data_IF_427675204731
#
_entry.id   IF_427675204731
#
_cell.length_a   1.000
_cell.length_b   1.000
_cell.length_c   1.000
_cell.angle_alpha   90.00
_cell.angle_beta   90.00
_cell.angle_gamma   90.00
#
_symmetry.space_group_name_H-M   'P 1'
#
loop_
_entity.id
_entity.type
_entity.pdbx_description
1 polymer ?
#
# COMPACT_ATOMS: atom_id res chain seq x y z
N UNK A 1 -40.21 41.50 -42.43
CA UNK A 1 -39.38 40.99 -42.27
C UNK A 1 -39.03 40.28 -41.00
N UNK A 2 -38.38 38.72 -41.38
CA UNK A 2 -38.37 37.32 -40.92
C UNK A 2 -36.92 37.47 -40.21
N UNK A 3 -37.21 36.70 -39.00
CA UNK A 3 -36.46 36.76 -37.84
C UNK A 3 -34.80 36.38 -38.15
N UNK A 4 -34.40 37.27 -36.63
CA UNK A 4 -32.54 36.25 -36.62
C UNK A 4 -33.03 35.53 -35.40
N UNK A 5 -33.04 34.45 -35.52
CA UNK A 5 -33.13 33.51 -34.58
C UNK A 5 -31.30 33.00 -33.94
N UNK A 6 -31.75 34.28 -33.07
CA UNK A 6 -30.03 34.24 -32.17
C UNK A 6 -29.69 32.61 -31.65
N UNK A 7 -28.42 32.07 -32.44
CA UNK A 7 -27.68 31.06 -31.49
C UNK A 7 -27.68 30.93 -30.55
N UNK A 8 -27.89 29.94 -30.09
CA UNK A 8 -27.53 29.31 -28.56
C UNK A 8 -26.39 28.60 -28.90
N UNK A 9 -24.83 28.79 -27.98
CA UNK A 9 -24.13 28.29 -27.96
C UNK A 9 -24.18 26.96 -27.40
N UNK A 10 -24.40 25.81 -27.56
CA UNK A 10 -24.54 24.39 -26.85
C UNK A 10 -23.10 24.33 -26.39
N UNK A 11 -22.88 25.07 -25.44
CA UNK A 11 -21.59 24.52 -24.85
C UNK A 11 -22.10 23.23 -23.93
N UNK A 12 -22.30 22.52 -24.41
CA UNK A 12 -22.35 21.13 -23.85
C UNK A 12 -20.95 20.51 -22.69
N UNK A 13 -21.40 21.17 -21.12
CA UNK A 13 -20.81 20.56 -20.30
C UNK A 13 -20.05 19.18 -20.53
N UNK A 14 -18.64 19.44 -21.03
CA UNK A 14 -17.83 18.45 -20.87
C UNK A 14 -17.88 18.08 -19.51
N UNK A 15 -18.48 16.87 -19.60
CA UNK A 15 -18.81 16.39 -18.18
C UNK A 15 -17.32 15.83 -18.15
N UNK A 16 -16.37 16.11 -17.30
CA UNK A 16 -15.30 15.29 -16.78
C UNK A 16 -15.99 13.66 -16.46
N UNK A 17 -15.98 12.95 -17.82
CA UNK A 17 -16.06 11.28 -17.26
C UNK A 17 -15.13 11.19 -16.52
N UNK A 18 -15.48 11.12 -15.42
CA UNK A 18 -15.02 10.74 -13.95
C UNK A 18 -14.00 9.37 -13.88
N UNK A 19 -12.63 9.67 -14.62
CA UNK A 19 -11.85 8.95 -15.09
C UNK A 19 -11.72 8.64 -13.22
N UNK A 20 -12.17 6.70 -13.83
CA UNK A 20 -12.01 6.16 -11.98
C UNK A 20 -10.92 6.17 -11.42
N UNK A 21 -10.20 6.77 -10.83
CA UNK A 21 -8.87 6.97 -10.33
C UNK A 21 -9.43 5.83 -9.07
N UNK A 22 -8.06 4.57 -9.13
CA UNK A 22 -8.19 3.89 -8.19
C UNK A 22 -7.18 3.90 -7.49
N UNK A 23 -7.10 3.97 -5.97
CA UNK A 23 -5.77 3.58 -5.02
C UNK A 23 -5.40 2.37 -4.51
N UNK A 24 -3.99 2.93 -4.45
CA UNK A 24 -3.81 0.96 -4.11
C UNK A 24 -2.02 1.36 -3.55
N UNK A 25 -1.54 0.06 -3.25
CA UNK A 25 0.19 -0.02 -2.97
C UNK A 25 1.20 -0.38 -3.93
N UNK A 26 2.24 0.17 -4.04
CA UNK A 26 3.45 -0.43 -4.64
C UNK A 26 3.55 -1.82 -4.18
N UNK A 27 3.97 -2.46 -4.94
CA UNK A 27 4.48 -4.04 -4.31
C UNK A 27 5.62 -4.49 -4.51
N UNK A 28 6.47 -3.93 -5.76
CA UNK A 28 7.74 -3.58 -6.29
C UNK A 28 7.65 -2.75 -7.23
N UNK A 29 8.92 -1.78 -7.13
CA UNK A 29 9.34 -0.92 -8.09
C UNK A 29 11.32 -1.24 -8.13
N UNK A 30 11.15 -0.94 -9.46
CA UNK A 30 12.76 -1.01 -10.02
C UNK A 30 12.81 0.00 -10.55
N UNK A 31 13.23 1.03 -10.31
CA UNK A 31 14.11 2.29 -10.93
C UNK A 31 15.49 1.66 -12.36
N UNK A 32 15.94 1.33 -11.70
CA UNK A 32 16.67 0.86 -12.76
C UNK A 32 16.56 0.37 -14.26
N UNK A 33 15.25 -0.48 -14.06
CA UNK A 33 14.43 -1.15 -15.12
C UNK A 33 13.17 -0.15 -15.46
N UNK A 34 13.04 0.50 -14.66
CA UNK A 34 11.77 1.95 -14.87
C UNK A 34 10.34 0.98 -15.08
N UNK A 35 10.22 0.21 -13.98
CA UNK A 35 8.84 -0.99 -14.14
C UNK A 35 8.93 -1.25 -12.66
N UNK A 36 7.29 -1.80 -12.48
CA UNK A 36 7.01 -1.99 -11.08
C UNK A 36 5.63 -2.65 -11.07
N UNK A 37 4.99 -2.92 -9.79
CA UNK A 37 3.78 -3.48 -9.45
C UNK A 37 2.78 -2.94 -8.63
N UNK A 38 1.69 -2.38 -8.72
CA UNK A 38 0.76 -1.83 -7.68
C UNK A 38 -0.68 -2.86 -7.56
N UNK A 39 -0.37 -3.26 -6.34
CA UNK A 39 -1.92 -4.12 -5.52
C UNK A 39 -2.80 -2.98 -5.69
N UNK A 40 -4.13 -2.95 -6.20
CA UNK A 40 -4.97 -2.34 -5.87
C UNK A 40 -6.05 -2.47 -4.58
N UNK A 41 -6.53 -0.99 -3.47
CA UNK A 41 -6.75 -1.50 -2.71
C UNK A 41 -8.24 -2.33 -2.50
N UNK A 42 -8.85 -1.76 -3.89
CA UNK A 42 -10.23 -2.69 -4.27
C UNK A 42 -9.85 -4.66 -4.34
N UNK A 43 -8.66 -4.75 -4.04
CA UNK A 43 -8.50 -6.41 -4.53
C UNK A 43 -8.25 -6.63 -6.46
N UNK A 44 -7.46 -7.56 -6.23
CA UNK A 44 -7.64 -7.90 -7.61
C UNK A 44 -6.37 -8.31 -8.71
N UNK A 45 -5.81 -8.45 -9.79
CA UNK A 45 -4.76 -8.33 -9.85
C UNK A 45 -3.82 -6.82 -10.27
N UNK A 46 -2.53 -7.75 -10.15
CA UNK A 46 -1.17 -6.59 -9.59
C UNK A 46 -1.21 -6.16 -11.21
N UNK A 47 -1.13 -4.58 -10.88
CA UNK A 47 -1.31 -3.44 -12.53
C UNK A 47 0.01 -2.86 -12.28
N UNK A 48 0.28 -3.13 -13.60
CA UNK A 48 1.35 -2.89 -14.61
C UNK A 48 1.70 -1.28 -13.92
N UNK A 49 3.43 -1.00 -13.75
CA UNK A 49 3.36 0.62 -13.57
C UNK A 49 4.52 0.77 -14.18
N UNK A 50 4.82 1.81 -14.77
CA UNK A 50 5.86 2.19 -15.73
C UNK A 50 5.92 3.54 -15.59
N UNK A 51 7.98 3.64 -15.13
CA UNK A 51 8.16 5.36 -14.71
C UNK A 51 7.64 6.39 -15.89
N UNK A 52 7.53 6.50 -17.21
CA UNK A 52 6.58 7.06 -17.73
C UNK A 52 4.95 7.64 -17.56
N UNK A 53 4.40 6.70 -16.58
CA UNK A 53 3.17 6.89 -15.95
C UNK A 53 2.87 7.80 -14.88
N UNK A 54 4.38 7.99 -13.69
CA UNK A 54 4.26 8.77 -13.33
C UNK A 54 4.13 10.01 -13.22
N UNK A 55 2.98 10.63 -12.65
CA UNK A 55 3.26 11.95 -12.19
C UNK A 55 4.00 12.59 -11.04
N UNK A 56 4.45 11.86 -10.49
CA UNK A 56 5.66 11.81 -9.16
C UNK A 56 7.49 11.35 -9.57
N UNK A 57 8.39 11.96 -9.10
CA UNK A 57 9.69 11.74 -9.04
C UNK A 57 9.39 10.27 -8.88
N UNK A 58 10.53 9.44 -9.83
CA UNK A 58 10.94 7.72 -9.81
C UNK A 58 11.54 7.08 -8.27
N UNK A 59 11.84 8.31 -7.89
CA UNK A 59 12.91 8.53 -6.65
C UNK A 59 12.12 8.29 -5.28
N UNK A 60 10.71 8.65 -5.39
CA UNK A 60 9.72 8.93 -4.32
C UNK A 60 8.85 7.37 -4.53
N UNK A 61 9.22 7.07 -5.87
CA UNK A 61 8.42 5.46 -5.33
C UNK A 61 9.27 4.28 -4.89
N UNK A 62 8.50 3.35 -3.91
CA UNK A 62 9.17 2.65 -3.23
C UNK A 62 8.31 1.99 -2.92
N UNK A 63 8.81 0.48 -2.44
CA UNK A 63 7.45 -0.55 -1.97
C UNK A 63 6.73 -0.14 -0.71
N UNK A 64 5.79 -0.46 -1.12
CA UNK A 64 4.60 -0.18 0.31
C UNK A 64 3.87 1.72 -0.30
N UNK A 65 4.18 2.52 -0.78
CA UNK A 65 4.45 3.97 -0.88
C UNK A 65 2.33 3.28 -1.62
N UNK A 66 1.65 3.81 -1.21
CA UNK A 66 0.00 4.37 -1.65
C UNK A 66 0.47 6.02 -2.89
N UNK A 67 -0.61 5.02 -3.63
CA UNK A 67 -0.58 5.98 -4.74
C UNK A 67 -2.11 5.95 -5.14
N UNK A 68 -2.71 7.21 -6.00
CA UNK A 68 -3.68 6.92 -6.97
C UNK A 68 -3.10 6.98 -8.16
N UNK A 69 -4.33 5.90 -9.15
CA UNK A 69 -4.04 5.74 -10.83
C UNK A 69 -4.71 5.43 -11.23
N UNK A 70 -4.93 5.35 -12.65
CA UNK A 70 -6.19 5.17 -13.23
C UNK A 70 -5.57 3.63 -13.81
N UNK A 71 -6.91 3.07 -14.21
CA UNK A 71 -6.56 1.30 -14.25
C UNK A 71 -7.22 1.39 -16.24
N UNK A 72 -5.80 1.44 -16.94
CA UNK A 72 -6.24 1.04 -18.42
C UNK A 72 -5.80 -0.26 -18.48
N UNK A 73 -6.48 -1.22 -19.86
CA UNK A 73 -6.36 -2.24 -20.44
C UNK A 73 -5.04 -1.68 -21.49
N UNK A 74 -3.93 -2.67 -21.37
CA UNK A 74 -2.78 -2.54 -21.79
C UNK A 74 -2.86 -3.79 -22.77
N UNK A 75 -1.36 -3.48 -24.01
CA UNK A 75 -1.19 -5.14 -24.47
C UNK A 75 -0.60 -6.57 -23.29
N UNK A 76 -0.40 -6.02 -22.83
CA UNK A 76 0.09 -7.09 -21.52
C UNK A 76 -0.70 -7.22 -20.47
N UNK A 77 -2.30 -6.63 -20.54
CA UNK A 77 -3.13 -6.64 -19.33
C UNK A 77 -3.15 -5.40 -18.30
N UNK A 78 -3.33 -5.02 -17.42
CA UNK A 78 -3.72 -4.15 -16.68
C UNK A 78 -2.30 -2.86 -16.28
N UNK A 79 -2.27 -2.23 -16.77
CA UNK A 79 -1.86 -0.50 -16.57
C UNK A 79 -2.29 0.55 -15.96
N UNK A 80 -1.51 0.72 -14.94
CA UNK A 80 -1.51 2.38 -14.18
C UNK A 80 -0.66 3.32 -15.41
N UNK A 81 -1.83 4.17 -15.25
CA UNK A 81 -1.97 5.40 -15.66
C UNK A 81 -2.31 7.00 -15.18
N UNK A 82 -1.74 7.75 -14.95
CA UNK A 82 -1.37 8.63 -13.86
C UNK A 82 -1.09 8.99 -12.62
N UNK A 83 -0.59 8.08 -12.42
CA UNK A 83 0.19 7.97 -11.00
C UNK A 83 0.56 8.73 -10.10
N UNK A 84 -0.01 9.05 -9.27
CA UNK A 84 0.36 10.39 -8.03
C UNK A 84 0.05 9.81 -6.88
N UNK A 85 0.23 11.05 -5.84
CA UNK A 85 0.28 10.55 -4.37
C UNK A 85 -1.47 11.16 -4.23
N UNK A 86 -2.02 10.79 -3.44
CA UNK A 86 -3.66 10.72 -3.17
C UNK A 86 -3.40 12.16 -2.44
N UNK A 87 -4.36 13.26 -3.17
CA UNK A 87 -4.58 14.55 -2.70
C UNK A 87 -5.53 14.39 -1.81
N UNK A 88 -5.23 13.95 -0.41
CA UNK A 88 -6.08 14.20 0.76
C UNK A 88 -5.64 13.46 1.77
N UNK A 89 -5.33 14.11 3.14
CA UNK A 89 -4.52 13.10 4.21
C UNK A 89 -5.33 12.32 4.72
N UNK A 90 -4.95 11.02 4.83
CA UNK A 90 -4.88 10.12 5.66
C UNK A 90 -3.54 8.68 5.24
N UNK A 91 -2.27 9.60 5.17
CA UNK A 91 -1.70 8.15 5.79
C UNK A 91 -2.25 7.64 7.04
N UNK A 92 -2.69 6.53 7.41
CA UNK A 92 -2.60 6.47 9.15
C UNK A 92 -0.75 6.52 9.59
N UNK A 93 -0.77 7.63 9.72
CA UNK A 93 0.58 8.30 10.84
C UNK A 93 0.64 7.17 12.04
N UNK A 94 1.97 6.40 11.49
CA UNK A 94 2.36 5.37 12.37
C UNK A 94 2.26 6.22 13.47
N UNK A 95 1.55 5.80 14.46
CA UNK A 95 0.97 6.50 15.61
C UNK A 95 2.26 6.55 16.53
N UNK A 96 3.22 7.78 16.31
CA UNK A 96 4.24 8.24 16.77
C UNK A 96 3.71 7.32 18.68
N UNK A 97 4.66 6.54 19.33
CA UNK A 97 5.03 6.16 20.02
C UNK A 97 3.81 6.36 21.40
N UNK A 98 2.91 5.73 21.57
CA UNK A 98 2.34 6.09 22.76
C UNK A 98 2.70 5.18 23.79
N UNK A 99 4.34 5.19 24.28
CA UNK A 99 4.02 5.04 25.56
C UNK A 99 3.61 3.98 26.45
N UNK A 100 3.57 2.72 26.06
CA UNK A 100 3.61 1.64 26.94
C UNK A 100 4.75 1.87 27.96
N UNK A 101 5.45 2.12 28.87
CA UNK A 101 6.53 1.76 29.64
C UNK A 101 7.90 0.90 29.02
N UNK A 102 8.62 1.50 28.89
CA UNK A 102 9.85 0.06 28.96
C UNK A 102 9.74 -0.55 30.11
N UNK A 103 9.57 -1.88 29.24
CA UNK A 103 9.61 -3.12 29.98
C UNK A 103 11.02 -3.73 30.04
N UNK A 104 12.19 -2.96 31.25
CA UNK A 104 13.53 -3.29 31.18
C UNK A 104 14.12 -4.15 30.42
N UNK A 105 14.31 -3.97 29.03
CA UNK A 105 15.44 -4.65 29.02
C UNK A 105 16.46 -4.63 29.07
N UNK A 106 17.04 -6.20 29.61
CA UNK A 106 18.07 -6.40 30.52
C UNK A 106 18.94 -6.14 29.13
N UNK A 107 20.14 -4.99 29.26
CA UNK A 107 21.23 -5.14 28.51
C UNK A 107 22.33 -6.13 28.91
N UNK A 108 22.69 -6.25 27.60
CA UNK A 108 24.17 -6.95 27.78
C UNK A 108 25.65 -6.19 28.25
N UNK A 109 26.83 -7.10 28.91
CA UNK A 109 27.50 -5.98 29.60
C UNK A 109 28.02 -5.16 28.79
N UNK A 110 27.78 -4.98 27.45
CA UNK A 110 28.53 -4.16 26.44
C UNK A 110 26.91 -2.78 25.87
N UNK A 111 26.03 -3.26 26.57
CA UNK A 111 24.99 -2.88 26.36
C UNK A 111 24.15 -2.09 24.38
N UNK A 112 24.31 -3.40 23.99
CA UNK A 112 23.33 -4.25 22.96
C UNK A 112 22.19 -4.67 23.62
N UNK A 113 20.38 -3.86 22.79
CA UNK A 113 19.52 -4.45 23.10
C UNK A 113 19.82 -5.83 22.75
N UNK A 114 19.37 -6.73 23.48
CA UNK A 114 19.10 -8.30 23.39
C UNK A 114 18.11 -8.37 22.57
N UNK A 115 17.80 -8.52 21.39
CA UNK A 115 16.97 -8.89 20.44
C UNK A 115 16.62 -10.13 21.23
N UNK A 116 15.52 -10.56 21.75
CA UNK A 116 14.74 -11.79 22.46
C UNK A 116 14.21 -12.54 21.46
N UNK A 117 14.47 -13.81 21.03
CA UNK A 117 14.20 -14.67 20.33
C UNK A 117 12.86 -14.66 20.83
N UNK A 118 11.53 -14.19 20.27
CA UNK A 118 10.34 -14.63 20.71
C UNK A 118 9.68 -15.57 20.55
N UNK A 119 8.81 -16.14 21.90
CA UNK A 119 8.39 -17.38 21.57
C UNK A 119 7.27 -17.35 20.65
N UNK A 120 6.89 -18.44 20.72
CA UNK A 120 5.88 -18.77 19.32
C UNK A 120 4.55 -18.01 18.89
N UNK A 121 3.92 -17.95 20.73
CA UNK A 121 2.61 -17.19 21.14
C UNK A 121 2.97 -15.81 20.87
N UNK A 122 3.73 -15.42 21.96
CA UNK A 122 4.54 -13.90 21.47
C UNK A 122 4.22 -13.16 20.33
N UNK A 123 5.31 -13.48 19.34
CA UNK A 123 5.19 -13.35 17.45
C UNK A 123 3.46 -13.82 17.14
N UNK A 124 3.14 -14.75 17.17
CA UNK A 124 1.93 -14.99 16.88
C UNK A 124 0.65 -13.78 17.18
N UNK A 125 0.78 -13.90 18.68
CA UNK A 125 0.02 -12.08 19.25
C UNK A 125 0.38 -10.72 18.63
N UNK A 126 1.76 -10.70 18.52
CA UNK A 126 2.25 -9.31 17.56
C UNK A 126 1.94 -8.84 15.92
N UNK A 127 2.17 -10.07 15.67
CA UNK A 127 1.49 -10.44 14.14
C UNK A 127 0.13 -10.34 13.79
N UNK A 128 -0.68 -10.90 14.86
CA UNK A 128 -2.32 -10.24 14.99
C UNK A 128 -2.50 -9.00 15.01
N UNK A 129 -1.82 -8.16 15.88
CA UNK A 129 -1.97 -6.88 16.21
C UNK A 129 -1.69 -6.32 14.96
N UNK A 130 -0.51 -6.66 14.71
CA UNK A 130 0.18 -5.86 13.39
C UNK A 130 -1.08 -5.66 12.15
N UNK A 131 -1.24 -7.31 12.09
CA UNK A 131 -2.63 -7.58 10.67
C UNK A 131 -3.70 -6.49 11.19
N UNK A 132 -4.44 -6.40 11.71
CA UNK A 132 -5.42 -5.55 12.42
C UNK A 132 -5.47 -4.27 12.20
N UNK A 133 -4.17 -3.99 12.74
CA UNK A 133 -3.85 -2.72 12.65
C UNK A 133 -3.67 -2.18 11.41
N UNK A 134 -2.94 -2.88 10.51
CA UNK A 134 -2.50 -2.54 8.95
C UNK A 134 -3.70 -2.51 8.20
N UNK A 135 -4.43 -3.22 8.56
CA UNK A 135 -5.73 -3.53 7.55
C UNK A 135 -6.62 -3.95 8.30
N UNK A 136 -7.90 -3.03 8.27
CA UNK A 136 -9.05 -3.36 9.53
C UNK A 136 -9.83 -4.63 8.85
N UNK A 137 -9.76 -4.16 7.51
CA UNK A 137 -11.15 -4.59 6.67
C UNK A 137 -10.64 -6.49 6.58
N UNK A 138 -9.38 -7.42 6.86
CA UNK A 138 -9.20 -8.39 6.91
C UNK A 138 -9.63 -9.27 7.71
N UNK A 139 -10.61 -10.49 7.19
CA UNK A 139 -11.25 -10.87 7.84
C UNK A 139 -10.45 -12.29 9.09
N UNK A 140 -11.36 -12.82 9.96
CA UNK A 140 -10.13 -13.32 10.97
C UNK A 140 -10.16 -14.58 10.04
N UNK A 141 -10.27 -15.55 8.94
CA UNK A 141 -9.80 -16.42 8.19
C UNK A 141 -8.88 -16.07 7.34
N UNK A 142 -8.72 -14.91 6.62
CA UNK A 142 -7.39 -14.56 6.05
C UNK A 142 -5.93 -13.91 7.59
N UNK A 143 -6.50 -13.52 8.29
CA UNK A 143 -5.72 -13.23 9.47
C UNK A 143 -5.10 -14.90 10.36
N UNK A 144 -5.61 -15.34 9.99
CA UNK A 144 -5.55 -16.91 10.43
C UNK A 144 -4.74 -17.13 9.93
N UNK A 145 -4.86 -17.17 8.39
CA UNK A 145 -3.79 -17.97 7.58
C UNK A 145 -2.45 -17.06 6.99
N UNK A 146 -2.60 -15.81 7.22
CA UNK A 146 -1.43 -14.88 6.70
C UNK A 146 -0.13 -14.92 8.32
N UNK A 147 -1.11 -15.18 9.78
CA UNK A 147 0.13 -15.31 11.07
C UNK A 147 0.31 -17.13 10.84
N UNK A 148 -0.13 -17.95 10.18
CA UNK A 148 0.05 -19.48 9.85
C UNK A 148 1.18 -19.39 8.99
N UNK A 149 1.39 -18.38 7.90
CA UNK A 149 2.38 -18.55 6.79
C UNK A 149 3.92 -18.10 7.99
N UNK A 150 3.11 -16.62 7.99
CA UNK A 150 4.38 -16.02 8.97
C UNK A 150 5.18 -16.65 10.31
N UNK A 151 4.75 -17.26 10.64
CA UNK A 151 4.95 -18.25 11.95
C UNK A 151 6.14 -19.56 11.18
N UNK A 152 5.65 -19.96 10.45
CA UNK A 152 6.18 -20.81 9.59
C UNK A 152 7.57 -20.37 9.09
N UNK A 153 7.26 -19.29 8.25
CA UNK A 153 8.19 -18.52 7.88
C UNK A 153 9.23 -17.99 8.99
N UNK A 154 9.18 -17.78 9.77
CA UNK A 154 10.40 -17.81 11.19
C UNK A 154 11.06 -18.36 11.74
N UNK A 155 9.86 -19.61 11.93
CA UNK A 155 10.56 -21.05 12.63
C UNK A 155 11.90 -21.31 11.51
N UNK A 156 11.46 -21.07 10.12
CA UNK A 156 12.78 -21.03 9.46
C UNK A 156 14.12 -20.38 9.13
N UNK A 157 13.82 -19.47 9.92
CA UNK A 157 14.64 -18.22 9.96
C UNK A 157 15.37 -18.30 11.68
N UNK A 158 14.89 -18.66 12.67
CA UNK A 158 15.64 -18.75 13.70
C UNK A 158 14.76 -17.66 14.64
N UNK A 159 13.72 -17.01 13.96
CA UNK A 159 13.89 -15.76 15.10
C UNK A 159 12.37 -16.02 15.84
N UNK A 160 11.71 -17.22 16.09
CA UNK A 160 11.09 -18.25 16.88
C UNK A 160 11.46 -18.87 17.56
N UNK A 161 12.04 -19.15 18.83
CA UNK A 161 12.20 -21.03 18.92
C UNK A 161 10.66 -21.57 20.08
N UNK A 162 11.13 -22.71 19.79
CA UNK A 162 10.18 -23.72 21.15
C UNK A 162 9.74 -23.88 22.23
#
# INVERSE_FOLDING_TARGET
MVPFRGWAPDEGGFQRLGVRMVAGRVVRFDGTRGYGFIAPEDGGEDVFLHVNDLLIPEESVRSGLVVEFEVETGERGLKASGIRLPEGERQPVARRHQEAAPRTAMSDENGHPMCDVLSPEEYRRDVTELLLTASPQLTAEQILTIRGALVKFSEGHGWVED
#
